data_IF_359069978549
#
_entry.id   IF_359069978549
#
_cell.length_a   1.000
_cell.length_b   1.000
_cell.length_c   1.000
_cell.angle_alpha   90.00
_cell.angle_beta   90.00
_cell.angle_gamma   90.00
#
_symmetry.space_group_name_H-M   'P 1'
#
loop_
_entity.id
_entity.type
_entity.pdbx_description
1 polymer ?
#
# COMPACT_ATOMS: atom_id res chain seq x y z
N UNK A 1 -16.68 13.67 -26.57
CA UNK A 1 -15.75 14.37 -25.22
C UNK A 1 -14.79 14.07 -25.11
N UNK A 2 -13.58 14.39 -25.12
CA UNK A 2 -12.54 13.46 -24.45
C UNK A 2 -12.66 13.96 -22.89
N UNK A 3 -12.24 12.88 -22.17
CA UNK A 3 -11.93 13.51 -20.36
C UNK A 3 -10.77 13.65 -20.50
N UNK A 4 -10.67 15.42 -20.08
CA UNK A 4 -9.24 15.66 -19.30
C UNK A 4 -9.45 14.58 -17.72
N UNK A 5 -8.00 14.00 -17.30
CA UNK A 5 -8.19 13.43 -16.32
C UNK A 5 -7.14 13.96 -15.65
N UNK A 6 -7.14 15.39 -15.41
CA UNK A 6 -5.97 15.66 -13.98
C UNK A 6 -6.50 16.35 -12.55
N UNK A 7 -6.00 15.04 -11.84
CA UNK A 7 -5.93 15.31 -10.36
C UNK A 7 -5.72 16.30 -9.36
N UNK A 8 -5.90 17.34 -8.81
CA UNK A 8 -5.34 18.61 -7.73
C UNK A 8 -4.10 17.65 -7.24
N UNK A 9 -3.45 18.08 -7.07
CA UNK A 9 -1.89 17.43 -5.88
C UNK A 9 -2.76 17.82 -4.44
N UNK A 10 -2.69 16.91 -3.60
CA UNK A 10 -2.55 17.84 -2.22
C UNK A 10 -0.97 18.30 -1.93
N UNK A 11 -1.21 19.17 -1.58
CA UNK A 11 -0.04 20.14 -1.05
C UNK A 11 0.13 19.81 0.37
N UNK A 12 0.76 19.43 0.51
CA UNK A 12 1.90 18.40 1.79
C UNK A 12 2.51 19.55 2.44
N UNK A 13 2.04 20.82 2.31
CA UNK A 13 3.09 21.49 3.03
C UNK A 13 1.63 21.63 5.00
N UNK A 14 2.50 21.50 5.68
CA UNK A 14 2.63 21.94 7.36
C UNK A 14 1.79 21.41 8.14
N UNK A 15 2.47 20.47 9.02
CA UNK A 15 2.84 19.96 10.66
C UNK A 15 4.17 20.14 10.75
N UNK A 16 5.25 21.38 11.09
CA UNK A 16 5.78 21.81 12.13
C UNK A 16 5.25 22.10 13.44
N UNK A 17 5.56 21.26 14.54
CA UNK A 17 5.31 21.68 15.89
C UNK A 17 6.14 21.12 16.93
N UNK A 18 7.31 21.66 17.00
CA UNK A 18 8.05 21.28 18.47
C UNK A 18 8.16 21.59 19.28
N UNK A 19 8.48 20.86 20.56
CA UNK A 19 8.57 21.67 21.96
C UNK A 19 9.46 21.00 22.75
N UNK A 20 10.43 21.64 22.98
CA UNK A 20 11.69 21.26 23.70
C UNK A 20 11.23 21.84 25.48
N UNK A 21 11.37 20.95 26.64
CA UNK A 21 11.73 21.59 27.42
C UNK A 21 12.53 20.68 28.48
N UNK A 22 13.62 21.46 29.15
CA UNK A 22 14.21 21.08 30.23
C UNK A 22 14.43 21.23 31.55
N UNK A 23 14.41 20.65 32.78
CA UNK A 23 15.30 20.98 33.79
C UNK A 23 15.24 19.39 34.73
N UNK A 24 15.89 19.34 35.29
CA UNK A 24 16.96 19.18 36.27
C UNK A 24 16.46 19.13 38.04
N UNK A 25 16.41 17.57 38.34
CA UNK A 25 16.14 17.64 40.00
C UNK A 25 16.84 16.44 40.29
N UNK A 26 18.01 16.52 41.49
CA UNK A 26 18.67 15.96 42.00
C UNK A 26 18.40 14.45 43.48
N UNK A 27 20.04 13.79 43.54
CA UNK A 27 19.98 13.07 44.43
C UNK A 27 18.59 11.89 44.75
N UNK A 28 19.09 10.82 44.22
CA UNK A 28 19.32 9.65 45.70
C UNK A 28 20.30 8.39 44.92
N UNK A 29 21.07 8.25 45.50
CA UNK A 29 22.03 7.20 45.52
C UNK A 29 21.79 6.15 46.78
N UNK A 30 21.30 5.15 46.14
CA UNK A 30 22.06 3.94 46.59
C UNK A 30 21.50 2.63 45.66
N UNK A 31 22.19 1.78 45.64
CA UNK A 31 22.17 0.16 45.69
C UNK A 31 21.64 0.00 44.35
N UNK A 32 22.08 -0.67 43.45
CA UNK A 32 22.53 -2.22 43.12
C UNK A 32 23.26 -2.22 42.20
N UNK A 33 24.51 -2.95 42.66
CA UNK A 33 25.37 -3.35 41.38
C UNK A 33 25.34 -4.16 40.78
N UNK A 34 25.46 -3.70 39.37
CA UNK A 34 26.10 -4.90 38.48
C UNK A 34 25.53 -5.97 37.76
N UNK A 35 24.94 -6.38 37.26
CA UNK A 35 24.54 -6.76 36.05
C UNK A 35 23.29 -7.12 35.06
N UNK A 36 22.62 -5.88 35.19
CA UNK A 36 22.32 -5.49 33.98
C UNK A 36 23.05 -5.51 32.43
N UNK A 37 23.18 -6.88 31.94
CA UNK A 37 23.50 -6.97 30.41
C UNK A 37 22.81 -6.01 29.60
N UNK A 38 23.47 -4.89 29.19
CA UNK A 38 23.21 -3.90 27.99
C UNK A 38 23.21 -4.92 27.05
N UNK A 39 21.87 -4.80 27.26
CA UNK A 39 21.24 -5.94 25.59
C UNK A 39 21.76 -4.91 24.59
N UNK A 40 22.89 -5.29 23.45
CA UNK A 40 23.19 -4.41 22.40
C UNK A 40 21.32 -4.20 21.87
N UNK A 41 20.90 -2.90 21.62
CA UNK A 41 19.72 -2.34 20.65
C UNK A 41 20.45 -3.48 19.42
N UNK A 42 19.95 -4.51 19.52
CA UNK A 42 20.23 -5.13 17.59
C UNK A 42 19.94 -3.56 17.25
N UNK A 43 20.95 -3.49 16.49
CA UNK A 43 21.16 -2.04 15.32
C UNK A 43 20.20 -3.08 14.49
N UNK A 44 19.03 -2.58 13.60
CA UNK A 44 18.47 -3.10 12.36
C UNK A 44 19.42 -3.41 11.74
N UNK A 45 19.89 -4.36 11.65
CA UNK A 45 20.80 -4.91 11.16
C UNK A 45 20.09 -4.78 9.39
N UNK A 46 20.31 -4.00 8.24
CA UNK A 46 19.95 -4.39 7.24
C UNK A 46 20.69 -5.28 6.82
N UNK A 47 19.60 -6.27 5.96
CA UNK A 47 20.08 -7.62 5.82
C UNK A 47 20.73 -7.41 4.50
N UNK A 48 21.92 -7.48 4.89
CA UNK A 48 23.27 -7.73 3.81
C UNK A 48 22.55 -8.50 2.56
N UNK A 49 22.12 -7.85 1.73
CA UNK A 49 21.35 -8.49 0.72
C UNK A 49 22.50 -9.45 0.18
N UNK A 50 21.75 -10.87 0.39
CA UNK A 50 22.66 -11.98 0.09
C UNK A 50 23.24 -12.17 -1.43
N UNK A 51 24.14 -12.43 -1.93
CA UNK A 51 24.72 -12.16 -3.38
C UNK A 51 24.55 -11.59 -3.90
N UNK A 52 24.34 -10.21 -4.09
CA UNK A 52 24.55 -9.19 -4.64
C UNK A 52 23.04 -8.42 -5.58
N UNK A 53 22.80 -7.56 -5.64
CA UNK A 53 21.60 -6.70 -6.16
C UNK A 53 21.46 -6.91 -8.04
N UNK A 54 21.46 -8.30 -8.12
CA UNK A 54 21.51 -8.94 -9.66
C UNK A 54 19.74 -8.90 -10.24
N UNK A 55 19.56 -8.47 -10.71
CA UNK A 55 17.96 -8.46 -11.64
C UNK A 55 17.71 -9.64 -11.80
N UNK A 56 16.84 -10.30 -11.25
CA UNK A 56 16.10 -11.67 -12.08
C UNK A 56 15.12 -11.81 -12.56
N UNK A 57 15.25 -12.42 -13.70
CA UNK A 57 14.12 -11.94 -14.54
C UNK A 57 12.39 -13.42 -13.64
N UNK A 58 11.58 -11.99 -14.18
CA UNK A 58 10.30 -12.56 -13.75
C UNK A 58 9.78 -12.82 -14.64
N UNK A 59 9.51 -14.23 -14.61
CA UNK A 59 8.76 -15.60 -14.99
C UNK A 59 7.27 -15.57 -15.23
N UNK A 60 5.90 -14.97 -15.50
CA UNK A 60 4.85 -15.23 -14.82
C UNK A 60 3.81 -16.55 -15.86
N UNK A 61 3.29 -17.29 -14.91
CA UNK A 61 2.43 -17.79 -15.76
C UNK A 61 1.16 -18.58 -14.99
N UNK A 62 0.21 -18.63 -15.54
CA UNK A 62 -1.34 -18.94 -15.54
C UNK A 62 -2.21 -20.33 -16.03
N UNK A 63 -2.46 -21.28 -15.30
CA UNK A 63 -2.69 -22.25 -15.83
C UNK A 63 -3.81 -22.30 -16.48
N UNK A 64 -4.79 -22.81 -17.53
CA UNK A 64 -5.87 -22.39 -17.73
C UNK A 64 -6.84 -22.89 -16.56
N UNK A 65 -6.96 -23.56 -16.08
CA UNK A 65 -7.98 -23.66 -14.55
C UNK A 65 -8.05 -22.79 -13.54
N UNK A 66 -6.93 -21.85 -13.36
CA UNK A 66 -6.52 -20.80 -12.90
C UNK A 66 -7.55 -19.56 -13.64
N UNK A 67 -7.49 -19.57 -14.66
CA UNK A 67 -7.95 -18.75 -15.86
C UNK A 67 -9.34 -18.76 -15.69
N UNK A 68 -9.78 -20.37 -15.94
CA UNK A 68 -11.40 -20.42 -16.14
C UNK A 68 -12.03 -19.92 -14.70
N UNK A 69 -11.26 -20.76 -13.52
CA UNK A 69 -11.96 -19.65 -12.17
C UNK A 69 -12.29 -18.63 -12.24
N UNK A 70 -11.28 -18.14 -12.71
CA UNK A 70 -11.38 -16.19 -12.55
C UNK A 70 -12.14 -15.55 -13.64
N UNK A 71 -12.47 -16.39 -14.85
CA UNK A 71 -13.91 -15.87 -15.58
C UNK A 71 -14.76 -16.52 -15.09
N UNK A 72 -15.35 -17.14 -14.20
CA UNK A 72 -16.40 -17.79 -13.12
C UNK A 72 -16.80 -16.69 -12.01
N UNK A 73 -15.57 -16.20 -11.46
CA UNK A 73 -15.73 -15.07 -10.71
C UNK A 73 -16.25 -13.72 -10.77
N UNK A 74 -15.73 -13.43 -12.33
CA UNK A 74 -15.50 -12.86 -13.23
C UNK A 74 -17.14 -12.64 -13.41
N UNK A 75 -17.77 -13.31 -13.51
CA UNK A 75 -18.96 -13.58 -14.37
C UNK A 75 -20.20 -13.56 -12.97
N UNK A 76 -19.54 -14.39 -11.96
CA UNK A 76 -20.41 -14.19 -10.45
C UNK A 76 -20.81 -13.37 -10.07
N UNK A 77 -20.03 -12.06 -10.31
CA UNK A 77 -19.51 -10.58 -9.66
C UNK A 77 -21.27 -10.15 -9.86
N UNK A 78 -21.63 -9.63 -8.40
CA UNK A 78 -22.90 -8.55 -8.11
C UNK A 78 -22.10 -7.32 -8.56
N UNK A 79 -22.81 -6.81 -9.60
CA UNK A 79 -22.61 -5.25 -9.88
C UNK A 79 -23.49 -4.21 -8.95
N UNK A 80 -23.50 -3.05 -8.37
CA UNK A 80 -24.29 -2.25 -7.56
C UNK A 80 -25.10 -1.47 -8.85
N UNK A 81 -26.23 -1.10 -8.37
CA UNK A 81 -27.10 0.09 -8.81
C UNK A 81 -25.99 1.28 -9.71
N UNK A 82 -26.56 2.45 -10.51
CA UNK A 82 -26.15 3.26 -11.37
C UNK A 82 -26.15 4.37 -10.58
N UNK A 83 -24.41 5.24 -10.45
CA UNK A 83 -24.24 6.03 -9.83
C UNK A 83 -25.19 7.12 -9.87
N UNK A 84 -25.60 7.95 -9.31
CA UNK A 84 -26.68 9.06 -8.98
C UNK A 84 -26.14 10.79 -9.50
N UNK A 85 -24.41 10.13 -9.83
CA UNK A 85 -24.01 11.75 -10.18
C UNK A 85 -23.26 11.53 -11.25
N UNK A 86 -22.99 12.40 -11.97
CA UNK A 86 -22.86 12.29 -13.72
C UNK A 86 -20.95 12.39 -13.61
N UNK A 87 -20.40 12.37 -12.46
CA UNK A 87 -18.86 13.34 -12.28
C UNK A 87 -18.58 11.80 -11.54
N UNK A 88 -17.50 11.53 -11.41
CA UNK A 88 -16.25 10.59 -10.85
C UNK A 88 -15.84 11.12 -9.61
N UNK A 89 -17.37 12.12 -8.76
CA UNK A 89 -16.92 11.94 -7.19
C UNK A 89 -17.08 11.11 -6.62
N UNK A 90 -17.70 10.09 -6.82
CA UNK A 90 -18.20 8.67 -6.56
C UNK A 90 -17.17 7.84 -6.83
N UNK A 91 -16.08 8.03 -7.75
CA UNK A 91 -15.15 6.88 -7.95
C UNK A 91 -15.16 6.42 -9.53
N UNK A 92 -15.18 4.92 -9.61
CA UNK A 92 -14.73 4.79 -10.64
C UNK A 92 -16.61 4.26 -11.31
N UNK A 93 -16.76 4.81 -12.67
CA UNK A 93 -18.07 4.93 -13.01
C UNK A 93 -18.54 3.26 -13.97
N UNK A 94 -19.45 2.78 -12.98
CA UNK A 94 -20.11 1.61 -13.42
C UNK A 94 -20.01 0.99 -14.84
N UNK A 95 -20.24 1.75 -15.75
CA UNK A 95 -20.21 1.52 -17.22
C UNK A 95 -19.01 1.27 -17.68
N UNK A 96 -17.65 1.68 -16.66
CA UNK A 96 -16.14 1.88 -17.05
C UNK A 96 -16.04 0.10 -16.75
N UNK A 97 -16.49 -0.29 -15.45
CA UNK A 97 -16.13 -1.87 -14.54
C UNK A 97 -17.30 -2.60 -15.46
N UNK A 98 -18.26 -2.58 -15.93
CA UNK A 98 -18.44 -3.20 -16.87
C UNK A 98 -17.83 -3.83 -18.05
N UNK A 99 -17.57 -2.27 -19.10
CA UNK A 99 -17.26 -2.20 -20.28
C UNK A 99 -15.57 -3.33 -19.84
N UNK A 100 -14.48 -3.49 -19.15
CA UNK A 100 -13.53 -4.13 -18.79
C UNK A 100 -14.03 -5.06 -18.43
N UNK A 101 -15.14 -5.75 -17.88
CA UNK A 101 -16.05 -7.48 -18.17
C UNK A 101 -15.94 -8.04 -19.48
N UNK A 102 -16.48 -6.79 -19.93
CA UNK A 102 -16.97 -7.02 -21.29
C UNK A 102 -15.62 -7.64 -21.88
N UNK A 103 -14.83 -6.94 -22.53
CA UNK A 103 -13.30 -7.24 -22.96
C UNK A 103 -12.31 -7.92 -22.37
N UNK A 104 -12.59 -7.90 -21.01
CA UNK A 104 -12.37 -9.23 -20.66
C UNK A 104 -12.37 -10.61 -21.46
N UNK A 105 -13.67 -10.98 -21.77
CA UNK A 105 -14.57 -12.17 -22.41
C UNK A 105 -13.97 -11.83 -23.80
N UNK A 106 -13.44 -10.86 -24.37
CA UNK A 106 -13.44 -10.76 -25.75
C UNK A 106 -11.62 -10.97 -25.92
N UNK A 107 -11.28 -11.26 -25.49
CA UNK A 107 -9.20 -11.37 -25.08
C UNK A 107 -9.28 -12.96 -25.42
N UNK A 108 -10.23 -13.83 -25.96
CA UNK A 108 -10.59 -14.73 -25.89
C UNK A 108 -9.43 -15.49 -27.38
#
# INVERSE_FOLDING_TARGET
MPIDILPPAPARRRFMGAATAAMAGSLSRLACAEAETAQPVAGIARSAGGAGAAVRPLRVHATDAQLADLRRRIDATRWPERETVADASQGVPQALSEALRASFHALR
#
